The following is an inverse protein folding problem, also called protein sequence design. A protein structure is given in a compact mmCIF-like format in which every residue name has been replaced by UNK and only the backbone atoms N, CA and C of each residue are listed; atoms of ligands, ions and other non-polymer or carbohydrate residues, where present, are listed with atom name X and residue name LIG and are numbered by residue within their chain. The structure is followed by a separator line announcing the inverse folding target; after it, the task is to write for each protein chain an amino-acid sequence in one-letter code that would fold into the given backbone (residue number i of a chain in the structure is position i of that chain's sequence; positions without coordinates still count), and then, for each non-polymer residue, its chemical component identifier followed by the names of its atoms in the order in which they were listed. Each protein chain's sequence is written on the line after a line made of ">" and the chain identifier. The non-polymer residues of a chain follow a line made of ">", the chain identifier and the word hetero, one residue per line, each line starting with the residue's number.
data_IF_040746119528
#
_entry.id   IF_040746119528
#
_cell.length_a   1.000
_cell.length_b   1.000
_cell.length_c   1.000
_cell.angle_alpha   90.00
_cell.angle_beta   90.00
_cell.angle_gamma   90.00
#
_symmetry.space_group_name_H-M   'P 1'
#
loop_
_entity.id
_entity.type
_entity.pdbx_description
1 polymer ?
#
# COMPACT_ATOMS: atom_id res chain seq x y z
N UNK A 1 0.02 10.89 5.56
CA UNK A 1 -0.45 9.70 5.88
C UNK A 1 0.42 9.50 6.98
N UNK A 2 -0.61 8.54 8.27
CA UNK A 2 -0.07 8.33 9.27
C UNK A 2 0.74 6.90 9.13
N UNK A 3 1.63 6.38 10.13
CA UNK A 3 2.10 5.11 10.10
C UNK A 3 1.00 4.39 10.53
N UNK A 4 0.63 3.26 9.69
CA UNK A 4 0.32 2.22 10.72
C UNK A 4 0.87 0.94 10.95
N UNK A 5 1.87 0.53 10.27
CA UNK A 5 2.45 -0.44 10.44
C UNK A 5 3.62 -0.68 10.00
N UNK A 6 4.91 -1.62 10.36
CA UNK A 6 5.99 -2.27 9.09
C UNK A 6 5.32 -3.76 9.46
N UNK A 7 5.34 -4.22 7.80
CA UNK A 7 4.88 -5.34 7.46
C UNK A 7 5.72 -6.34 6.58
N UNK A 8 6.75 -7.09 6.70
CA UNK A 8 7.93 -8.22 5.66
C UNK A 8 8.53 -6.91 5.15
N UNK A 9 9.06 -5.75 5.41
CA UNK A 9 10.23 -4.75 5.24
C UNK A 9 9.33 -3.72 4.58
N UNK A 10 7.99 -3.10 4.07
CA UNK A 10 7.15 -2.46 3.74
C UNK A 10 6.85 -1.88 4.75
N UNK A 11 6.21 -0.09 4.68
CA UNK A 11 5.85 0.44 5.65
C UNK A 11 4.40 0.75 4.98
N UNK A 12 3.48 0.42 6.26
CA UNK A 12 2.01 0.86 5.92
C UNK A 12 1.32 2.02 6.43
N UNK A 13 1.04 2.78 5.42
CA UNK A 13 0.69 4.38 6.31
C UNK A 13 -0.90 4.16 5.73
N UNK A 14 -1.49 4.90 6.91
CA UNK A 14 -2.92 5.24 6.43
C UNK A 14 -3.27 6.59 6.64
N UNK A 15 -4.22 7.51 5.61
CA UNK A 15 -4.70 8.56 6.01
C UNK A 15 -5.97 9.28 4.82
N UNK A 16 -6.56 9.92 4.91
CA UNK A 16 -7.72 10.71 3.97
C UNK A 16 -7.32 10.69 2.56
N UNK A 17 -7.75 9.70 1.79
CA UNK A 17 -7.72 9.40 0.39
C UNK A 17 -8.66 10.31 -0.69
N UNK A 18 -9.66 11.21 0.25
CA UNK A 18 -10.52 11.86 -0.57
C UNK A 18 -11.63 11.92 0.37
N UNK A 19 -12.51 12.80 0.04
CA UNK A 19 -14.29 13.26 0.76
C UNK A 19 -15.50 13.06 -0.36
N UNK A 20 -16.54 12.87 0.30
CA UNK A 20 -17.42 13.36 -0.38
C UNK A 20 -17.77 14.61 0.44
N UNK A 21 -18.37 15.80 -1.15
CA UNK A 21 -18.82 17.10 -0.39
C UNK A 21 -19.86 17.05 -0.93
N UNK A 22 -20.58 17.71 0.15
CA UNK A 22 -22.45 18.10 -0.25
C UNK A 22 -22.25 19.24 -1.28
N UNK A 23 -23.85 19.86 -2.42
CA UNK A 23 -23.88 20.88 -3.27
C UNK A 23 -23.84 22.04 -1.88
N UNK A 24 -23.06 22.20 -1.40
CA UNK A 24 -22.74 23.32 -0.38
C UNK A 24 -21.42 23.51 0.01
N UNK A 25 -20.40 22.78 -0.52
CA UNK A 25 -18.76 22.42 -0.28
C UNK A 25 -18.52 21.88 1.36
N UNK A 26 -19.53 21.12 2.15
CA UNK A 26 -19.26 20.37 3.35
C UNK A 26 -18.53 19.36 2.67
N UNK A 27 -17.84 18.79 3.57
CA UNK A 27 -17.00 17.58 3.77
C UNK A 27 -18.62 17.15 4.35
N UNK A 28 -18.89 15.47 4.01
CA UNK A 28 -20.10 14.93 4.15
C UNK A 28 -19.33 13.49 4.67
N UNK A 29 -18.47 12.66 4.26
CA UNK A 29 -17.89 11.95 4.08
C UNK A 29 -16.40 11.94 3.69
N UNK A 30 -15.55 11.56 4.44
CA UNK A 30 -13.93 11.02 4.20
C UNK A 30 -13.51 9.88 4.41
N UNK A 31 -13.05 9.51 2.93
CA UNK A 31 -12.85 8.48 2.37
C UNK A 31 -11.30 7.99 2.96
N UNK A 32 -10.88 7.01 3.98
CA UNK A 32 -9.54 7.08 4.22
C UNK A 32 -8.63 5.93 3.15
N UNK A 33 -7.76 5.71 3.21
CA UNK A 33 -7.12 4.56 2.28
C UNK A 33 -5.53 4.69 3.27
N UNK A 34 -4.70 3.77 2.85
CA UNK A 34 -3.83 2.85 3.00
C UNK A 34 -3.15 2.64 1.68
N UNK A 35 -1.98 3.05 2.35
CA UNK A 35 -0.32 3.13 1.14
C UNK A 35 0.38 2.25 1.57
N UNK A 36 1.34 1.22 0.68
CA UNK A 36 2.28 0.61 0.91
C UNK A 36 3.62 1.81 0.64
N UNK A 37 4.64 1.76 1.20
CA UNK A 37 5.38 2.42 0.84
C UNK A 37 6.87 1.36 1.18
N UNK A 38 7.11 0.70 -0.20
CA UNK A 38 8.17 -0.29 -0.47
C UNK A 38 10.03 -0.01 -0.02
N UNK A 39 10.79 -0.84 0.39
CA UNK A 39 12.11 -1.03 0.87
C UNK A 39 12.56 0.05 -0.17
N UNK A 40 12.44 0.27 -1.46
CA UNK A 40 13.12 1.16 -2.58
C UNK A 40 12.65 2.51 -2.14
N UNK A 41 11.95 2.59 -1.64
CA UNK A 41 11.50 4.13 -1.47
C UNK A 41 10.25 4.50 -2.51
N UNK A 42 9.89 3.62 -3.34
CA UNK A 42 8.66 4.04 -3.52
C UNK A 42 7.67 3.62 -3.20
N UNK A 43 6.21 4.29 -3.61
CA UNK A 43 4.52 3.89 -2.89
C UNK A 43 3.83 3.54 -3.86
N UNK A 44 3.01 2.54 -3.81
CA UNK A 44 2.24 2.27 -4.37
C UNK A 44 0.56 2.81 -4.25
N UNK A 45 -0.27 2.40 -5.29
CA UNK A 45 -1.47 3.29 -5.56
C UNK A 45 -2.00 2.29 -3.60
N UNK A 46 -3.39 3.66 -3.61
CA UNK A 46 -4.16 3.52 -2.41
C UNK A 46 -5.15 2.36 -2.34
N UNK A 47 -4.98 1.69 -1.47
CA UNK A 47 -6.02 0.81 -1.17
C UNK A 47 -7.02 1.32 0.41
N UNK A 48 -8.12 0.13 -0.13
CA UNK A 48 -9.47 0.85 0.99
C UNK A 48 -9.25 -0.04 2.15
N UNK A 49 -8.66 -0.98 2.27
CA UNK A 49 -8.20 -1.93 4.01
C UNK A 49 -6.26 -2.00 4.45
N UNK A 50 -6.81 -1.98 5.48
CA UNK A 50 -5.18 -2.76 5.82
C UNK A 50 -4.93 -4.07 5.06
N UNK A 51 -6.03 -5.05 5.01
CA UNK A 51 -6.12 -6.05 5.08
C UNK A 51 -5.48 -6.34 3.37
N UNK A 52 -5.86 -5.57 2.53
CA UNK A 52 -5.74 -5.29 1.01
C UNK A 52 -4.20 -4.74 1.18
N UNK A 53 -3.68 -4.08 1.97
CA UNK A 53 -2.31 -3.53 1.88
C UNK A 53 -1.53 -4.62 2.14
N UNK A 54 -1.33 -5.52 2.92
CA UNK A 54 -1.30 -7.06 3.56
C UNK A 54 -0.97 -7.86 2.19
N UNK A 55 -2.01 -8.13 1.38
CA UNK A 55 -2.30 -8.90 0.27
C UNK A 55 -1.10 -8.48 -0.38
N UNK A 56 -1.55 -7.46 -0.68
CA UNK A 56 -0.67 -6.19 -1.88
C UNK A 56 1.06 -7.00 -1.46
N UNK A 57 1.30 -6.92 -0.48
CA UNK A 57 2.75 -6.71 0.19
C UNK A 57 3.12 -8.70 0.14
N UNK A 58 2.00 -9.95 0.21
CA UNK A 58 2.35 -10.71 0.13
C UNK A 58 2.53 -11.34 -1.38
N UNK A 59 1.38 -10.68 -2.11
CA UNK A 59 1.85 -11.23 -3.77
C UNK A 59 3.36 -10.47 -3.94
N UNK A 60 3.92 -9.23 -3.91
CA UNK A 60 4.84 -8.63 -3.99
C UNK A 60 6.43 -9.56 -3.41
N UNK A 61 6.05 -10.03 -2.38
CA UNK A 61 7.09 -10.93 -1.55
C UNK A 61 7.10 -12.12 -2.13
N UNK A 62 5.96 -13.01 -2.53
CA UNK A 62 5.75 -14.36 -3.05
C UNK A 62 6.58 -13.93 -4.48
N UNK A 63 6.19 -13.16 -5.39
CA UNK A 63 6.44 -12.80 -6.92
C UNK A 63 8.10 -12.90 -6.72
N UNK A 64 8.58 -12.43 -5.82
CA UNK A 64 10.15 -12.59 -5.40
C UNK A 64 10.90 -13.59 -4.96
N UNK A 65 10.05 -14.25 -4.21
CA UNK A 65 10.63 -15.97 -3.95
C UNK A 65 10.91 -16.83 -4.89
N UNK A 66 9.88 -16.54 -5.95
CA UNK A 66 9.55 -17.92 -7.00
C UNK A 66 10.40 -17.22 -8.20
N UNK A 67 10.91 -16.36 -8.18
CA UNK A 67 12.41 -15.78 -9.48
C UNK A 67 13.60 -16.82 -9.01
N UNK A 68 13.42 -18.11 -9.84
CA UNK A 68 14.65 -19.12 -9.67
C UNK A 68 15.62 -17.93 -10.50
N UNK A 69 16.31 -17.86 -9.36
CA UNK A 69 17.71 -17.05 -9.67
C UNK A 69 18.60 -17.58 -11.22
N UNK A 70 18.49 -17.74 -12.45
CA UNK A 70 18.71 -18.22 -13.12
C UNK A 70 20.28 -17.66 -13.60
N UNK A 71 21.07 -18.14 -12.30
CA UNK A 71 22.85 -18.08 -12.47
C UNK A 71 22.88 -19.02 -13.92
N UNK A 72 23.49 -18.19 -14.88
CA UNK A 72 23.92 -18.44 -16.50
C UNK A 72 25.61 -18.66 -15.72
N UNK A 73 25.82 -19.33 -15.46
CA UNK A 73 27.31 -19.70 -15.32
C UNK A 73 27.85 -19.52 -16.88
N UNK A 74 28.74 -18.50 -17.04
CA UNK A 74 28.97 -18.72 -17.93
C UNK A 74 30.36 -18.88 -17.80
#
# INVERSE_FOLDING_TARGET
>A
MAFVEDYKGYRIEAGPSGGHYDSYGNLVGQANAYRVLKPDGSRTVSQPTLADSRGYIDTQTLSRTDMPRYQVRV
#
